data_IF_003827928157
#
_entry.id   IF_003827928157
#
_cell.length_a   1.000
_cell.length_b   1.000
_cell.length_c   1.000
_cell.angle_alpha   90.00
_cell.angle_beta   90.00
_cell.angle_gamma   90.00
#
_symmetry.space_group_name_H-M   'P 1'
#
loop_
_entity.id
_entity.type
_entity.pdbx_description
1 polymer ?
#
# COMPACT_ATOMS: atom_id res chain seq x y z
N UNK A 1 -8.26 -25.34 -3.91
CA UNK A 1 -7.60 -24.52 -4.83
C UNK A 1 -7.79 -23.21 -4.65
N UNK A 2 -8.83 -22.82 -4.62
CA UNK A 2 -9.49 -21.15 -3.85
C UNK A 2 -8.14 -20.31 -3.38
N UNK A 3 -8.23 -20.80 -1.87
CA UNK A 3 -7.25 -20.55 -1.42
C UNK A 3 -5.82 -19.99 -1.77
N UNK A 4 -5.47 -21.21 -2.49
CA UNK A 4 -3.70 -20.57 -3.30
C UNK A 4 -4.25 -19.70 -3.98
N UNK A 5 -5.50 -19.94 -5.56
CA UNK A 5 -5.19 -18.48 -6.15
C UNK A 5 -5.24 -17.04 -5.20
N UNK A 6 -6.45 -16.85 -3.91
CA UNK A 6 -5.89 -16.09 -3.29
C UNK A 6 -4.84 -15.38 -2.86
N UNK A 7 -4.31 -16.17 -2.04
CA UNK A 7 -2.62 -16.24 -1.66
C UNK A 7 -1.82 -15.79 -2.71
N UNK A 8 -1.80 -15.99 -4.09
CA UNK A 8 -1.27 -15.58 -5.19
C UNK A 8 -1.37 -13.86 -5.34
N UNK A 9 -3.05 -13.32 -5.16
CA UNK A 9 -3.41 -12.34 -5.56
C UNK A 9 -2.31 -11.28 -4.38
N UNK A 10 -2.70 -12.32 -3.39
CA UNK A 10 -2.37 -11.44 -2.07
C UNK A 10 -0.33 -11.29 -2.11
N UNK A 11 0.20 -12.00 -2.42
CA UNK A 11 1.99 -12.42 -2.79
C UNK A 11 1.69 -11.15 -4.07
N UNK A 12 1.20 -10.75 -4.69
CA UNK A 12 1.57 -9.89 -5.42
C UNK A 12 1.11 -8.42 -5.68
N UNK A 13 0.40 -8.25 -4.69
CA UNK A 13 -0.57 -7.13 -3.90
C UNK A 13 0.68 -6.98 -3.02
N UNK A 14 1.32 -7.76 -2.40
CA UNK A 14 2.63 -7.36 -1.19
C UNK A 14 3.37 -6.74 -1.61
N UNK A 15 3.78 -7.18 -2.67
CA UNK A 15 5.25 -6.83 -3.49
C UNK A 15 4.90 -5.86 -4.34
N UNK A 16 3.58 -5.26 -4.58
CA UNK A 16 3.53 -4.37 -5.30
C UNK A 16 3.41 -2.98 -4.20
N UNK A 17 3.03 -3.10 -3.09
CA UNK A 17 2.36 -2.26 -2.29
C UNK A 17 3.93 -2.20 -1.76
N UNK A 18 5.06 -2.78 -1.91
CA UNK A 18 6.30 -2.40 -1.02
C UNK A 18 7.31 -2.09 -1.82
N UNK A 19 7.10 -2.44 -3.12
CA UNK A 19 7.80 -1.46 -4.23
C UNK A 19 7.45 -0.21 -4.51
N UNK A 20 6.16 -0.38 -4.32
CA UNK A 20 5.17 1.46 -4.18
C UNK A 20 5.99 2.16 -2.73
N UNK A 21 6.12 1.28 -1.68
CA UNK A 21 6.93 1.95 -0.75
C UNK A 21 7.94 2.52 -1.02
N UNK A 22 9.33 1.66 -1.10
CA UNK A 22 10.36 2.19 -1.41
C UNK A 22 10.58 3.29 -2.95
N UNK A 23 9.91 3.00 -3.97
CA UNK A 23 9.62 4.09 -4.82
C UNK A 23 9.45 5.60 -3.92
N UNK A 24 8.15 5.50 -2.96
CA UNK A 24 7.96 7.08 -2.52
C UNK A 24 8.51 7.70 -1.72
N UNK A 25 9.55 6.69 -0.99
CA UNK A 25 10.51 6.99 0.17
C UNK A 25 11.44 7.71 -1.14
N UNK A 26 12.07 6.92 -1.92
CA UNK A 26 13.14 7.54 -2.94
C UNK A 26 12.54 8.93 -3.48
N UNK A 27 11.32 9.21 -4.31
CA UNK A 27 10.61 10.06 -4.72
C UNK A 27 10.71 11.48 -3.47
N UNK A 28 10.39 10.98 -2.52
CA UNK A 28 10.28 12.30 -1.27
C UNK A 28 11.39 12.53 -0.91
N UNK A 29 12.94 11.47 -0.76
CA UNK A 29 14.13 11.81 -1.18
C UNK A 29 14.51 12.92 -1.71
N UNK A 30 14.37 13.01 -2.73
CA UNK A 30 14.81 13.39 -4.47
C UNK A 30 14.88 14.96 -4.14
N UNK A 31 12.49 14.87 -3.67
CA UNK A 31 12.12 15.86 -3.56
C UNK A 31 12.33 17.08 -2.84
N UNK A 32 13.26 16.80 -1.37
CA UNK A 32 12.91 17.41 -0.13
C UNK A 32 14.41 17.14 0.40
N UNK A 33 15.61 16.38 -0.25
CA UNK A 33 16.91 16.52 0.10
C UNK A 33 17.22 15.84 1.64
N UNK A 34 16.09 15.21 2.80
CA UNK A 34 16.48 15.22 4.06
C UNK A 34 15.53 13.54 3.92
N UNK A 35 16.83 12.33 3.83
CA UNK A 35 16.29 11.56 3.68
C UNK A 35 15.48 10.95 5.02
N UNK A 36 16.11 11.02 6.43
CA UNK A 36 15.93 10.34 7.44
C UNK A 36 14.21 10.68 7.70
N UNK A 37 13.64 12.12 7.68
CA UNK A 37 12.91 12.55 7.80
C UNK A 37 11.73 11.99 6.50
N UNK A 38 12.18 11.94 5.25
CA UNK A 38 11.77 11.39 4.17
C UNK A 38 10.72 9.89 4.71
N UNK A 39 12.02 8.99 4.66
CA UNK A 39 11.51 7.75 5.45
C UNK A 39 10.55 7.86 6.13
N UNK A 40 10.46 8.65 7.35
CA UNK A 40 9.86 8.66 8.53
C UNK A 40 8.60 9.07 8.29
N UNK A 41 8.10 9.98 7.43
CA UNK A 41 6.96 10.33 7.01
C UNK A 41 5.87 8.97 5.98
N UNK A 42 6.88 9.14 4.81
CA UNK A 42 6.26 7.89 4.12
C UNK A 42 6.11 6.61 5.23
N UNK A 43 6.57 6.20 6.26
CA UNK A 43 6.67 5.27 6.88
C UNK A 43 4.94 5.33 7.76
N UNK A 44 4.76 6.39 8.32
CA UNK A 44 4.50 6.81 9.37
C UNK A 44 2.56 6.92 8.56
N UNK A 45 2.69 7.81 6.91
CA UNK A 45 1.48 7.87 5.88
C UNK A 45 1.13 6.42 5.97
N UNK A 46 2.00 5.04 5.28
CA UNK A 46 2.08 4.29 5.09
C UNK A 46 1.27 3.20 6.43
N UNK A 47 1.77 3.55 7.14
CA UNK A 47 1.35 2.78 8.52
C UNK A 47 -0.19 3.47 8.81
N UNK A 48 -0.37 4.30 8.97
CA UNK A 48 -1.76 5.15 9.27
C UNK A 48 -2.97 4.61 8.36
N UNK A 49 -2.58 4.98 6.83
CA UNK A 49 -3.30 4.39 5.56
C UNK A 49 -3.74 3.05 6.01
N UNK A 50 -2.60 2.11 6.28
CA UNK A 50 -3.12 0.36 5.99
C UNK A 50 -3.85 0.73 6.96
N UNK A 51 -3.58 0.64 8.52
CA UNK A 51 -4.66 0.84 9.75
C UNK A 51 -5.94 1.19 9.39
N UNK A 52 -6.33 2.37 8.80
CA UNK A 52 -7.23 3.10 8.34
C UNK A 52 -8.06 2.45 7.50
N UNK A 53 -7.20 1.83 6.16
CA UNK A 53 -7.77 0.69 5.28
C UNK A 53 -8.30 -0.27 5.83
N UNK A 54 -7.68 -1.11 6.98
CA UNK A 54 -7.84 -2.16 7.49
C UNK A 54 -9.23 -2.34 8.68
N UNK A 55 -9.76 -1.04 9.07
CA UNK A 55 -10.91 -0.83 9.68
C UNK A 55 -11.92 -0.63 8.95
N UNK A 56 -11.76 0.25 8.01
CA UNK A 56 -12.94 0.75 6.91
C UNK A 56 -12.96 -1.06 6.11
N UNK A 57 -11.86 -1.68 5.57
CA UNK A 57 -12.14 -2.40 4.79
C UNK A 57 -12.70 -4.02 5.01
N UNK A 58 -12.29 -4.24 6.42
CA UNK A 58 -13.01 -4.98 7.46
C UNK A 58 -14.71 -4.86 7.09
N UNK A 59 -14.56 -3.12 7.72
CA UNK A 59 -16.56 -2.86 7.62
C UNK A 59 -17.12 -3.72 6.04
N UNK A 60 -16.74 -3.32 5.05
CA UNK A 60 -16.99 -3.47 3.57
C UNK A 60 -16.92 -5.09 3.33
N UNK A 61 -15.87 -5.56 3.93
CA UNK A 61 -15.71 -7.48 3.43
C UNK A 61 -17.01 -7.54 3.85
N UNK A 62 -17.31 -7.19 5.10
CA UNK A 62 -18.52 -7.86 6.00
C UNK A 62 -20.17 -7.36 5.50
N UNK A 63 -19.76 -6.66 4.71
CA UNK A 63 -21.53 -5.82 3.87
C UNK A 63 -21.24 -6.43 2.45
N UNK A 64 -20.06 -6.57 1.56
CA UNK A 64 -20.48 -6.68 0.42
C UNK A 64 -20.51 -8.37 0.05
N UNK A 65 -21.75 -8.34 -0.92
CA UNK A 65 -22.24 -9.52 -1.51
C UNK A 65 -21.17 -10.29 -2.35
N UNK A 66 -19.85 -9.79 -2.65
CA UNK A 66 -19.28 -10.18 -3.51
C UNK A 66 -17.68 -9.90 -2.97
N UNK A 67 -17.22 -10.51 -2.17
CA UNK A 67 -15.95 -9.38 -1.38
C UNK A 67 -14.61 -9.01 -2.40
N UNK A 68 -14.67 -10.63 -3.34
CA UNK A 68 -13.65 -10.43 -4.51
C UNK A 68 -13.94 -9.84 -5.10
N UNK A 69 -14.78 -9.33 -6.16
CA UNK A 69 -14.89 -8.44 -6.94
C UNK A 69 -14.18 -7.06 -6.39
N UNK A 70 -15.02 -6.81 -5.04
CA UNK A 70 -14.80 -5.12 -4.49
C UNK A 70 -13.03 -5.77 -4.43
N UNK A 71 -12.84 -6.48 -3.53
CA UNK A 71 -10.91 -6.81 -3.77
C UNK A 71 -10.60 -6.09 -5.14
N UNK A 72 -10.90 -6.64 -6.32
CA UNK A 72 -10.44 -6.51 -7.33
C UNK A 72 -10.70 -4.98 -7.74
N UNK A 73 -11.76 -4.16 -7.94
CA UNK A 73 -12.22 -2.81 -7.73
C UNK A 73 -11.09 -2.12 -6.44
N UNK A 74 -10.51 -2.56 -5.80
CA UNK A 74 -9.85 -1.73 -4.83
C UNK A 74 -7.96 -1.85 -5.78
N UNK A 75 -8.06 -2.89 -6.16
CA UNK A 75 -6.67 -3.12 -6.48
C UNK A 75 -6.62 -2.20 -7.54
N UNK A 76 -7.20 -2.36 -8.64
CA UNK A 76 -7.32 -1.48 -9.40
C UNK A 76 -7.33 0.57 -9.22
N UNK A 77 -7.83 0.51 -8.39
CA UNK A 77 -8.03 2.06 -7.51
C UNK A 77 -6.27 1.65 -6.63
N UNK A 78 -5.78 1.12 -6.65
CA UNK A 78 -4.58 0.56 -5.96
C UNK A 78 -3.36 1.19 -6.90
N UNK A 79 -3.71 0.72 -7.83
CA UNK A 79 -3.07 0.84 -8.69
C UNK A 79 -3.04 2.52 -9.87
N UNK A 80 -3.97 2.70 -10.22
CA UNK A 80 -4.26 4.27 -10.95
C UNK A 80 -3.91 5.18 -9.82
N UNK A 81 -4.51 4.79 -8.08
CA UNK A 81 -3.58 6.13 -7.22
C UNK A 81 -1.99 6.12 -7.50
N UNK A 82 -1.50 5.14 -7.10
CA UNK A 82 -0.31 4.89 -7.12
C UNK A 82 0.95 5.47 -8.63
N UNK A 83 -0.21 5.52 -9.67
CA UNK A 83 0.02 6.08 -10.78
C UNK A 83 0.08 7.96 -11.07
N UNK A 84 -0.90 8.34 -10.06
CA UNK A 84 -1.16 9.23 -10.05
C UNK A 84 0.02 9.94 -8.84
N UNK A 85 0.39 8.96 -8.19
CA UNK A 85 1.34 10.06 -6.96
C UNK A 85 2.83 10.68 -7.46
N UNK A 86 3.39 10.31 -8.29
CA UNK A 86 4.21 10.97 -8.73
C UNK A 86 3.97 12.56 -9.53
N UNK A 87 2.43 12.45 -10.13
CA UNK A 87 2.46 14.14 -10.66
C UNK A 87 1.82 15.01 -9.40
N UNK A 88 1.19 14.10 -8.22
CA UNK A 88 0.59 15.00 -7.33
C UNK A 88 2.13 15.29 -6.31
N UNK A 89 3.02 14.71 -6.19
CA UNK A 89 4.09 14.66 -5.69
C UNK A 89 4.87 16.26 -6.53
N UNK A 90 4.53 16.37 -8.15
CA UNK A 90 5.31 17.39 -8.25
C UNK A 90 4.55 18.39 -8.15
N UNK A 91 2.91 18.47 -8.46
CA UNK A 91 2.66 19.69 -8.31
C UNK A 91 2.91 20.40 -6.92
N UNK A 92 2.44 19.25 -5.62
CA UNK A 92 2.94 19.90 -4.73
C UNK A 92 4.12 20.35 -4.64
N UNK A 93 4.93 20.26 -4.98
CA UNK A 93 6.39 20.39 -4.76
C UNK A 93 6.45 21.84 -5.01
N UNK A 94 5.50 22.72 -6.32
CA UNK A 94 5.17 24.21 -6.10
C UNK A 94 4.63 24.93 -4.50
N UNK A 95 3.73 24.55 -4.24
CA UNK A 95 3.34 24.65 -2.89
C UNK A 95 4.28 24.58 -1.89
N UNK A 96 5.49 23.50 -1.77
CA UNK A 96 6.16 23.42 -1.09
C UNK A 96 7.45 24.44 -0.74
N UNK A 97 7.76 24.38 -1.88
CA UNK A 97 8.84 26.17 -2.28
C UNK A 97 8.52 26.97 -1.63
N UNK A 98 7.04 27.58 -2.01
CA UNK A 98 6.27 29.02 -1.44
C UNK A 98 5.75 28.98 0.00
N UNK A 99 5.70 27.49 0.45
CA UNK A 99 5.38 27.82 2.33
C UNK A 99 6.51 27.32 3.18
N UNK A 100 7.48 26.59 2.58
CA UNK A 100 8.52 25.83 3.55
C UNK A 100 9.82 26.99 3.62
N UNK A 101 9.81 27.84 4.50
CA UNK A 101 9.99 29.42 4.69
C UNK A 101 11.42 29.32 5.65
N UNK A 102 11.16 28.14 6.99
CA UNK A 102 11.86 27.77 7.55
C UNK A 102 11.70 26.20 7.98
N UNK A 103 12.90 25.57 8.92
CA UNK A 103 13.19 23.92 8.66
C UNK A 103 12.20 23.18 9.71
N UNK A 104 11.27 24.40 10.66
CA UNK A 104 9.78 23.40 10.95
C UNK A 104 8.89 23.46 10.17
N UNK A 105 8.63 24.36 9.60
CA UNK A 105 7.40 24.65 8.94
C UNK A 105 7.84 23.55 7.63
N UNK A 106 8.65 23.63 7.08
CA UNK A 106 9.22 22.59 5.94
C UNK A 106 9.17 21.26 6.50
N UNK A 107 9.18 20.99 7.46
CA UNK A 107 8.76 19.82 8.01
C UNK A 107 7.55 19.28 8.26
N UNK A 108 7.04 20.04 8.73
CA UNK A 108 5.13 20.34 8.87
C UNK A 108 4.45 20.02 7.71
N UNK A 109 4.87 21.32 6.73
CA UNK A 109 4.22 21.26 5.30
C UNK A 109 4.63 19.43 4.56
N UNK A 110 5.89 19.11 4.29
CA UNK A 110 5.91 17.79 3.91
C UNK A 110 5.45 16.72 4.11
N UNK A 111 5.43 16.72 5.72
CA UNK A 111 4.39 15.44 6.46
C UNK A 111 3.08 15.53 6.07
N UNK A 112 2.75 16.85 6.42
CA UNK A 112 1.22 16.91 5.34
C UNK A 112 1.13 16.53 4.37
N UNK A 113 1.73 17.23 3.16
CA UNK A 113 1.46 17.51 1.83
C UNK A 113 1.96 15.43 1.50
N UNK A 114 2.81 14.28 2.23
CA UNK A 114 3.07 13.09 1.99
C UNK A 114 1.90 12.76 2.55
N UNK A 115 1.28 13.07 3.66
CA UNK A 115 -0.07 11.86 4.47
C UNK A 115 -1.36 12.33 3.46
N UNK A 116 -1.51 13.34 3.20
CA UNK A 116 -2.38 13.74 1.71
C UNK A 116 -2.20 12.92 0.60
N UNK A 117 -1.17 13.20 -0.36
CA UNK A 117 -1.12 12.05 -1.39
C UNK A 117 -1.05 10.43 -0.85
N UNK A 118 -0.51 10.06 0.48
CA UNK A 118 -0.34 8.62 0.54
C UNK A 118 -1.38 8.26 1.14
N UNK A 119 -2.07 8.30 2.13
CA UNK A 119 -2.92 8.17 2.68
C UNK A 119 -3.90 7.60 2.06
N UNK A 120 -4.42 8.04 0.56
CA UNK A 120 -5.62 7.29 0.01
C UNK A 120 -5.11 5.81 -0.74
N UNK A 121 -4.28 5.98 -1.42
CA UNK A 121 -3.31 4.31 -1.83
C UNK A 121 -2.72 3.53 -0.89
N UNK A 122 -2.59 3.96 0.30
CA UNK A 122 -2.44 2.57 1.45
C UNK A 122 -3.28 2.98 2.27
N UNK A 123 -4.60 3.54 2.57
CA UNK A 123 -6.07 3.38 2.71
C UNK A 123 -6.67 1.99 1.55
N UNK A 124 -6.16 1.94 0.87
CA UNK A 124 -6.88 1.35 -0.64
C UNK A 124 -6.18 -0.45 -0.02
N UNK A 125 -4.48 -0.28 0.16
CA UNK A 125 -4.23 -1.21 0.39
C UNK A 125 -4.21 -2.42 1.22
N UNK A 126 -4.29 -1.08 3.00
CA UNK A 126 -5.01 -1.59 3.76
C UNK A 126 -6.49 -2.72 3.68
N UNK A 127 -7.11 -2.05 2.83
CA UNK A 127 -8.37 -2.93 2.54
C UNK A 127 -8.52 -4.26 1.87
N UNK A 128 -7.14 -4.34 1.73
CA UNK A 128 -7.17 -5.68 0.47
C UNK A 128 -7.09 -6.99 1.33
N UNK A 129 -6.41 -7.04 2.41
CA UNK A 129 -6.11 -8.27 3.38
C UNK A 129 -7.74 -8.94 3.96
N UNK A 130 -8.50 -7.74 4.56
CA UNK A 130 -9.80 -8.24 5.11
C UNK A 130 -10.17 -8.70 4.21
N UNK A 131 -10.75 -8.16 2.49
CA UNK A 131 -11.61 -8.53 1.69
C UNK A 131 -11.10 -9.49 0.94
N UNK A 132 -9.92 -10.25 0.86
CA UNK A 132 -9.07 -11.28 0.41
C UNK A 132 -9.64 -12.43 1.46
N UNK A 133 -9.58 -12.32 2.26
CA UNK A 133 -9.64 -13.26 3.78
C UNK A 133 -11.55 -13.27 4.17
N UNK A 134 -12.27 -12.04 4.03
CA UNK A 134 -13.58 -12.80 3.47
C UNK A 134 -13.85 -13.18 2.43
N UNK A 135 -13.58 -13.34 0.88
CA UNK A 135 -13.74 -14.04 0.11
C UNK A 135 -13.12 -15.60 -0.18
N UNK A 136 -12.11 -15.51 0.87
CA UNK A 136 -11.29 -17.06 0.77
C UNK A 136 -12.46 -17.50 1.95
N UNK A 137 -13.02 -17.47 2.74
CA UNK A 137 -14.15 -17.58 3.76
C UNK A 137 -15.17 -18.14 3.17
N UNK A 138 -16.08 -17.18 1.91
CA UNK A 138 -16.89 -17.32 1.61
C UNK A 138 -16.83 -18.43 0.38
N UNK A 139 -15.88 -18.45 -0.26
CA UNK A 139 -15.33 -20.09 -0.76
C UNK A 139 -15.39 -21.15 -0.29
N UNK A 140 -15.05 -21.56 1.09
CA UNK A 140 -14.96 -22.52 1.70
C UNK A 140 -15.96 -22.52 2.88
N UNK A 141 -17.31 -22.04 2.77
CA UNK A 141 -18.19 -21.96 3.42
C UNK A 141 -19.21 -23.48 3.13
N UNK A 142 -18.67 -24.47 2.11
CA UNK A 142 -19.46 -25.75 2.03
C UNK A 142 -18.25 -26.82 2.98
N UNK A 143 -17.70 -26.36 3.87
CA UNK A 143 -16.51 -27.14 4.49
C UNK A 143 -16.47 -26.73 6.01
N UNK A 144 -17.47 -27.39 6.63
CA UNK A 144 -17.06 -27.45 7.97
C UNK A 144 -15.74 -27.72 8.67
N UNK A 145 -15.35 -26.28 9.15
CA UNK A 145 -14.16 -26.01 9.97
C UNK A 145 -14.25 -24.74 11.12
N UNK A 146 -14.47 -23.94 11.76
CA UNK A 146 -13.86 -23.39 12.71
C UNK A 146 -12.63 -23.07 13.00
N UNK A 147 -11.95 -24.58 12.76
CA UNK A 147 -10.32 -24.28 12.74
C UNK A 147 -9.56 -24.03 11.43
N UNK A 148 -10.38 -24.46 10.18
CA UNK A 148 -9.83 -24.04 9.49
C UNK A 148 -9.38 -22.28 9.01
N UNK A 149 -10.12 -21.19 9.89
CA UNK A 149 -10.31 -20.07 9.45
C UNK A 149 -8.54 -18.99 10.00
N UNK A 150 -8.72 -19.79 10.90
CA UNK A 150 -7.13 -18.96 11.65
C UNK A 150 -5.92 -19.53 10.95
N UNK A 151 -6.20 -20.56 10.71
CA UNK A 151 -4.84 -20.90 9.67
C UNK A 151 -5.06 -20.36 7.85
N UNK A 152 -5.94 -20.31 7.28
CA UNK A 152 -6.37 -19.16 6.03
C UNK A 152 -5.93 -17.74 6.24
N UNK A 153 -6.06 -17.67 7.29
CA UNK A 153 -5.63 -15.96 7.57
C UNK A 153 -4.46 -15.76 7.89
N UNK A 154 -4.02 -17.06 8.71
CA UNK A 154 -2.38 -16.71 8.67
C UNK A 154 -1.61 -16.83 7.50
N UNK A 155 -1.96 -17.92 6.27
CA UNK A 155 -1.40 -18.35 5.61
C UNK A 155 -1.32 -16.90 4.41
N UNK A 156 -2.70 -16.73 4.32
CA UNK A 156 -2.85 -15.43 3.42
C UNK A 156 -1.76 -14.07 3.59
N UNK A 157 -1.91 -13.70 5.12
CA UNK A 157 -0.67 -12.87 5.80
C UNK A 157 0.12 -13.15 5.06
N UNK A 158 1.04 -14.43 5.59
CA UNK A 158 2.04 -15.02 4.95
C UNK A 158 2.65 -14.46 3.80
N UNK A 159 1.77 -15.17 2.75
CA UNK A 159 1.63 -14.31 1.33
C UNK A 159 2.05 -13.28 1.16
N UNK A 160 1.51 -12.60 1.73
CA UNK A 160 1.06 -11.38 1.31
C UNK A 160 2.56 -10.68 2.17
N UNK A 161 2.96 -10.67 3.29
CA UNK A 161 3.91 -10.35 3.73
C UNK A 161 5.48 -11.07 2.80
N UNK A 162 5.72 -11.92 2.28
CA UNK A 162 6.73 -12.65 1.98
C UNK A 162 6.98 -12.16 0.27
N UNK A 163 5.41 -11.77 -0.05
CA UNK A 163 5.70 -11.18 -1.20
C UNK A 163 5.95 -9.26 -1.49
N UNK A 164 6.07 -8.85 -0.08
CA UNK A 164 6.68 -7.57 0.49
C UNK A 164 8.01 -7.85 0.43
N UNK A 165 8.31 -9.17 0.86
CA UNK A 165 10.11 -9.08 1.58
C UNK A 165 10.38 -9.26 -0.31
N UNK A 166 9.66 -10.33 -0.91
CA UNK A 166 10.22 -9.91 -2.52
C UNK A 166 10.36 -8.97 -3.23
N UNK A 167 9.58 -8.07 -2.86
CA UNK A 167 9.17 -6.79 -3.93
C UNK A 167 9.82 -5.38 -3.23
N UNK A 168 10.08 -5.57 -1.96
CA UNK A 168 11.35 -5.07 -1.52
C UNK A 168 12.89 -5.28 -1.67
N UNK A 169 13.16 -6.09 -1.76
CA UNK A 169 14.16 -6.82 -2.58
C UNK A 169 14.44 -6.49 -4.01
N UNK A 170 13.35 -7.05 -4.62
CA UNK A 170 13.61 -6.52 -6.39
C UNK A 170 13.42 -5.18 -6.33
N UNK A 171 12.91 -4.57 -5.83
CA UNK A 171 12.77 -2.86 -6.01
C UNK A 171 14.11 -2.44 -5.88
N UNK A 172 14.82 -2.45 -4.10
CA UNK A 172 15.54 -1.94 -3.90
C UNK A 172 17.12 -2.12 -4.57
N UNK A 173 17.06 -3.38 -5.02
CA UNK A 173 18.06 -3.98 -5.58
C UNK A 173 18.38 -4.11 -6.66
N UNK A 174 16.65 -4.23 -7.94
CA UNK A 174 17.12 -4.63 -9.07
C UNK A 174 16.58 -3.45 -10.06
N UNK A 175 15.12 -2.91 -9.44
CA UNK A 175 14.30 -2.07 -10.41
C UNK A 175 14.97 -0.67 -10.43
N UNK A 176 15.45 -0.28 -9.03
CA UNK A 176 15.88 1.12 -8.64
C UNK A 176 17.22 1.54 -9.51
N UNK A 177 17.51 0.27 -9.24
CA UNK A 177 18.99 0.35 -10.09
C UNK A 177 19.23 0.39 -11.80
N UNK A 178 18.26 -0.49 -12.39
CA UNK A 178 17.90 -0.64 -13.32
C UNK A 178 17.09 0.08 -14.52
N UNK A 179 15.87 0.91 -13.71
CA UNK A 179 15.12 1.25 -14.27
C UNK A 179 15.38 3.19 -13.98
N UNK A 180 15.89 3.71 -12.87
CA UNK A 180 16.14 4.89 -12.04
C UNK A 180 14.67 5.14 -11.62
N UNK A 181 14.63 6.18 -10.88
CA UNK A 181 13.58 7.06 -10.46
C UNK A 181 12.99 8.23 -10.65
N UNK A 182 13.75 8.28 -12.52
CA UNK A 182 14.11 9.39 -13.05
C UNK A 182 14.14 9.96 -14.65
N UNK A 183 13.34 8.62 -15.34
CA UNK A 183 12.81 8.80 -16.31
C UNK A 183 11.51 8.71 -16.83
N UNK A 184 11.01 9.56 -16.14
CA UNK A 184 9.62 10.08 -16.11
C UNK A 184 9.32 11.46 -15.35
#
# INVERSE_FOLDING_TARGET
MATIAIGGLLFFSGAAGLMYQVAWVRLLGLAFGVTIYAISTVLAAFMAGLALGSIIGGRWADRAPRPLLLYGVIELGVGATALLTPSAFSALQGLYATLAQTPLVAAVVRAVLAFAVLVVPTALMGATLPLAVRGARGLAADTNRTRGDAWTIGLLYALNTFGAIVGTLVSAFVLIGRLGVSET
#
